data_IF_554167302907
#
_entry.id   IF_554167302907
#
_cell.length_a   1.000
_cell.length_b   1.000
_cell.length_c   1.000
_cell.angle_alpha   90.00
_cell.angle_beta   90.00
_cell.angle_gamma   90.00
#
_symmetry.space_group_name_H-M   'P 1'
#
loop_
_entity.id
_entity.type
_entity.pdbx_description
1 polymer ?
#
# COMPACT_ATOMS: atom_id res chain seq x y z
N UNK A 1 -13.76 -8.63 5.33
CA UNK A 1 -12.08 -7.98 4.63
C UNK A 1 -12.15 -6.70 4.24
N UNK A 2 -12.09 -5.33 4.78
CA UNK A 2 -12.20 -4.01 4.63
C UNK A 2 -11.53 -4.01 2.82
N UNK A 3 -12.04 -3.44 1.80
CA UNK A 3 -11.12 -2.87 0.74
C UNK A 3 -10.93 -1.46 1.45
N UNK A 4 -9.22 -1.86 1.36
CA UNK A 4 -8.47 -0.83 1.00
C UNK A 4 -8.07 -0.76 0.05
N UNK A 5 -8.82 -0.26 -0.80
CA UNK A 5 -8.42 0.15 -2.13
C UNK A 5 -8.57 2.03 -2.35
N UNK A 6 -7.27 2.15 -2.77
CA UNK A 6 -6.89 3.75 -2.97
C UNK A 6 -6.53 4.58 -2.11
N UNK A 7 -5.35 4.55 -1.68
CA UNK A 7 -4.96 5.89 -0.97
C UNK A 7 -2.98 6.31 -1.01
N UNK A 8 -2.89 5.91 -2.27
CA UNK A 8 -1.17 5.98 -2.29
C UNK A 8 -1.32 6.75 -3.42
N UNK A 9 -2.33 6.65 -4.58
CA UNK A 9 -2.09 7.35 -5.91
C UNK A 9 -2.97 9.29 -5.59
N UNK A 10 -3.63 9.03 -4.68
CA UNK A 10 -4.02 10.29 -3.84
C UNK A 10 -3.18 11.24 -3.46
N UNK A 11 -2.32 10.38 -2.75
CA UNK A 11 -1.43 11.55 -1.80
C UNK A 11 -0.50 12.30 -3.05
N UNK A 12 -0.14 11.62 -3.88
CA UNK A 12 0.88 12.04 -4.90
C UNK A 12 0.51 13.26 -5.79
N UNK A 13 -0.80 12.66 -5.74
CA UNK A 13 -1.43 13.86 -6.92
C UNK A 13 -2.40 15.07 -5.83
N UNK A 14 -2.53 15.23 -4.60
CA UNK A 14 -2.81 16.37 -4.14
C UNK A 14 -1.37 17.36 -3.77
N UNK A 15 -0.40 16.92 -3.80
CA UNK A 15 1.04 17.70 -3.90
C UNK A 15 1.26 18.74 -4.84
N UNK A 16 0.01 18.43 -6.08
CA UNK A 16 0.69 18.88 -7.23
C UNK A 16 -0.63 20.16 -7.91
N UNK A 17 -1.47 20.47 -7.24
CA UNK A 17 -2.55 21.52 -7.36
C UNK A 17 -2.16 22.64 -6.45
N UNK A 18 -1.78 22.39 -5.72
CA UNK A 18 -1.11 24.07 -4.66
C UNK A 18 -0.01 24.55 -5.43
N UNK A 19 0.56 25.27 -6.09
CA UNK A 19 -0.10 26.72 -6.22
C UNK A 19 -0.05 27.58 -7.26
N UNK A 20 -0.99 28.25 -7.75
CA UNK A 20 -1.61 29.19 -8.56
C UNK A 20 -2.31 30.50 -8.14
N UNK A 21 -1.52 31.35 -7.17
CA UNK A 21 -1.93 32.87 -6.86
C UNK A 21 -0.87 33.76 -7.11
N UNK A 22 -0.54 34.30 -7.75
CA UNK A 22 0.13 35.64 -7.65
C UNK A 22 -0.57 36.75 -6.66
N UNK A 23 -0.04 37.45 -5.54
CA UNK A 23 -0.19 38.29 -4.74
C UNK A 23 1.01 38.86 -5.07
N UNK A 24 1.11 40.33 -5.64
CA UNK A 24 2.20 41.47 -5.53
C UNK A 24 2.47 41.65 -3.65
N UNK A 25 3.51 42.04 -3.17
CA UNK A 25 4.04 42.22 -2.01
C UNK A 25 4.88 43.19 -2.11
N UNK A 26 5.10 44.49 -2.17
CA UNK A 26 6.45 45.51 -2.30
C UNK A 26 7.00 45.35 -0.71
N UNK A 27 8.45 45.54 -1.00
CA UNK A 27 9.54 45.16 -0.21
C UNK A 27 9.45 46.23 0.53
N UNK A 28 9.61 46.20 2.12
CA UNK A 28 10.05 46.57 3.68
C UNK A 28 11.38 47.02 3.64
N UNK A 29 11.53 47.68 4.31
CA UNK A 29 12.70 48.77 4.21
C UNK A 29 13.92 47.57 4.90
N UNK A 30 15.40 48.58 4.72
CA UNK A 30 16.12 47.78 5.26
C UNK A 30 16.59 48.51 6.90
N UNK A 31 16.81 48.03 7.69
CA UNK A 31 17.61 47.88 9.26
C UNK A 31 17.21 46.95 10.30
N UNK A 32 18.50 46.20 10.85
CA UNK A 32 18.52 46.10 12.03
C UNK A 32 19.65 44.61 12.00
N UNK A 33 20.66 44.68 12.40
CA UNK A 33 21.85 43.48 12.66
C UNK A 33 21.07 42.25 13.42
N UNK A 34 21.77 41.22 13.38
CA UNK A 34 22.16 39.86 13.68
C UNK A 34 21.40 38.16 13.34
N UNK A 35 22.33 37.57 13.18
CA UNK A 35 22.75 36.14 13.44
C UNK A 35 21.25 35.38 12.78
N UNK A 36 21.28 34.71 11.80
CA UNK A 36 21.19 33.41 11.19
C UNK A 36 19.74 33.08 10.86
N UNK A 37 18.94 33.86 10.66
CA UNK A 37 17.84 33.56 9.89
C UNK A 37 17.39 32.77 8.92
N UNK A 38 16.70 31.88 8.54
CA UNK A 38 16.07 31.41 7.69
C UNK A 38 15.19 32.30 6.54
N UNK A 39 15.30 32.32 5.27
CA UNK A 39 14.34 33.40 4.64
C UNK A 39 12.77 32.62 4.53
N UNK A 40 12.43 31.96 4.75
CA UNK A 40 11.24 31.31 4.70
C UNK A 40 10.92 30.57 3.01
N UNK A 41 11.82 30.54 2.31
CA UNK A 41 12.02 30.38 0.68
C UNK A 41 12.80 29.42 0.52
N UNK A 42 12.59 28.17 0.27
CA UNK A 42 13.36 26.48 0.53
C UNK A 42 14.52 26.72 -0.52
N UNK A 43 14.22 27.19 -1.91
CA UNK A 43 15.26 27.50 -2.86
C UNK A 43 16.33 28.28 -2.66
N UNK A 44 16.19 29.25 -1.75
CA UNK A 44 17.33 30.34 -1.07
C UNK A 44 18.00 29.43 0.04
N UNK A 45 17.60 28.75 1.15
CA UNK A 45 17.67 27.66 2.28
C UNK A 45 18.32 27.17 1.79
N UNK A 46 17.84 26.28 0.35
CA UNK A 46 19.34 24.68 0.27
C UNK A 46 20.43 24.70 -0.70
N UNK A 47 20.34 26.53 -1.23
CA UNK A 47 22.13 26.66 -1.42
C UNK A 47 23.16 26.11 -0.64
N UNK A 48 24.36 25.47 -1.21
CA UNK A 48 25.21 25.59 0.11
C UNK A 48 26.05 26.91 0.23
N UNK A 49 26.06 26.86 1.70
CA UNK A 49 26.97 28.59 2.24
C UNK A 49 28.19 28.29 1.75
N UNK A 50 28.69 27.53 1.75
CA UNK A 50 30.21 27.85 0.74
C UNK A 50 30.45 28.52 -0.31
N UNK A 51 29.36 28.56 -1.47
CA UNK A 51 29.25 29.82 -2.64
C UNK A 51 28.92 31.46 -2.35
N UNK A 52 28.96 31.80 -1.04
CA UNK A 52 29.25 33.04 -0.25
C UNK A 52 30.27 33.68 0.10
N UNK A 53 31.65 33.41 -0.16
CA UNK A 53 32.73 34.60 0.45
C UNK A 53 34.28 34.34 -0.75
N UNK A 54 34.77 35.35 -1.39
CA UNK A 54 36.27 35.31 -1.54
C UNK A 54 36.68 35.23 -2.91
N UNK A 55 36.03 35.45 -3.28
CA UNK A 55 36.62 36.77 -4.47
C UNK A 55 37.86 37.68 -4.63
N UNK A 56 38.74 36.80 -4.14
CA UNK A 56 40.25 37.80 -4.38
C UNK A 56 40.89 37.50 -5.29
N UNK A 57 40.77 38.61 -6.66
CA UNK A 57 41.34 38.61 -7.46
C UNK A 57 43.17 38.72 -7.52
N UNK A 58 43.42 38.11 -7.81
CA UNK A 58 44.86 37.64 -7.83
C UNK A 58 45.00 35.88 -7.97
N UNK A 59 44.42 35.20 -9.23
CA UNK A 59 45.15 33.33 -9.41
C UNK A 59 44.10 33.36 -10.51
N UNK A 60 44.81 32.79 -11.70
CA UNK A 60 44.00 32.80 -12.69
C UNK A 60 42.89 31.82 -13.32
N UNK A 61 42.12 32.24 -13.89
CA UNK A 61 40.95 31.82 -14.49
C UNK A 61 40.91 30.17 -14.38
N UNK A 62 40.78 29.47 -13.40
CA UNK A 62 40.09 28.15 -13.11
C UNK A 62 38.72 27.76 -13.80
N UNK A 63 38.29 28.69 -14.70
CA UNK A 63 37.40 27.54 -15.63
C UNK A 63 37.24 25.95 -15.16
N UNK A 64 36.54 25.48 -14.31
CA UNK A 64 35.99 24.12 -14.38
C UNK A 64 35.34 23.92 -15.25
N UNK A 65 35.27 22.93 -16.12
CA UNK A 65 34.55 22.33 -16.74
C UNK A 65 33.40 21.97 -16.19
N UNK A 66 32.41 22.41 -16.32
CA UNK A 66 31.76 21.39 -15.04
C UNK A 66 30.57 20.54 -15.71
N UNK A 67 31.56 19.26 -15.51
CA UNK A 67 30.68 18.03 -15.80
C UNK A 67 29.44 18.09 -14.52
N UNK A 68 28.39 17.97 -15.41
CA UNK A 68 27.02 17.87 -14.69
C UNK A 68 27.20 16.86 -13.58
N UNK A 69 27.22 17.31 -12.06
CA UNK A 69 26.90 16.90 -10.58
C UNK A 69 25.51 16.09 -10.80
N UNK A 70 25.59 15.23 -10.61
CA UNK A 70 24.32 13.94 -10.16
C UNK A 70 23.92 14.14 -9.32
N UNK A 71 22.27 15.11 -8.90
CA UNK A 71 21.76 15.37 -7.33
C UNK A 71 21.68 14.14 -7.43
N UNK A 72 22.13 13.32 -5.95
CA UNK A 72 21.66 12.39 -5.14
C UNK A 72 20.33 12.48 -4.62
N UNK A 73 19.66 13.79 -4.74
CA UNK A 73 18.05 13.88 -3.86
C UNK A 73 17.07 13.17 -5.28
N UNK A 74 18.34 13.65 -6.83
CA UNK A 74 17.05 13.40 -7.99
C UNK A 74 17.02 12.39 -8.29
N UNK A 75 18.33 11.59 -7.75
CA UNK A 75 18.23 10.08 -8.05
C UNK A 75 17.20 9.39 -7.23
N UNK A 76 17.05 9.53 -5.94
CA UNK A 76 16.49 8.91 -4.50
C UNK A 76 14.76 8.96 -5.77
N UNK A 77 14.33 10.34 -6.22
CA UNK A 77 13.28 10.55 -5.98
C UNK A 77 12.81 9.90 -7.34
N UNK A 78 13.36 9.96 -8.54
CA UNK A 78 12.80 9.05 -9.66
C UNK A 78 12.57 7.58 -9.13
N UNK A 79 13.98 7.00 -8.76
CA UNK A 79 13.96 5.51 -8.08
C UNK A 79 12.26 5.99 -7.03
N UNK A 80 12.17 6.39 -5.99
CA UNK A 80 11.10 6.29 -5.32
C UNK A 80 9.53 6.05 -5.80
N UNK A 81 9.97 6.91 -7.47
CA UNK A 81 8.65 6.86 -7.89
C UNK A 81 8.68 5.15 -9.13
N UNK A 82 9.96 4.97 -9.80
CA UNK A 82 9.85 3.85 -10.31
C UNK A 82 11.15 3.35 -10.12
N UNK A 83 10.76 2.39 -9.53
CA UNK A 83 12.33 1.89 -8.84
C UNK A 83 13.05 1.51 -10.37
N UNK A 84 14.99 1.64 -10.20
CA UNK A 84 15.97 1.59 -11.38
C UNK A 84 15.71 3.39 -12.07
N UNK A 85 14.88 3.93 -12.30
CA UNK A 85 14.51 4.95 -12.67
C UNK A 85 16.06 6.45 -12.24
N UNK A 86 16.29 6.05 -11.00
CA UNK A 86 17.48 7.20 -10.23
C UNK A 86 18.87 6.41 -10.71
N UNK A 87 18.65 4.99 -10.40
CA UNK A 87 20.18 4.39 -11.23
C UNK A 87 20.09 4.74 -12.33
N UNK A 88 19.54 4.37 -13.05
CA UNK A 88 19.61 5.21 -14.67
C UNK A 88 20.05 6.78 -14.81
N UNK A 89 19.62 7.53 -13.94
CA UNK A 89 19.79 8.75 -13.97
C UNK A 89 21.38 8.74 -13.53
N UNK A 90 22.05 8.26 -12.61
CA UNK A 90 23.52 8.21 -12.46
C UNK A 90 24.39 7.57 -12.90
N UNK A 91 24.06 6.51 -13.86
CA UNK A 91 23.92 5.75 -14.75
C UNK A 91 24.61 4.47 -14.60
N UNK A 92 23.99 3.92 -13.64
CA UNK A 92 24.19 2.59 -12.79
C UNK A 92 23.17 1.85 -13.68
N UNK A 93 23.51 1.08 -14.75
CA UNK A 93 22.43 0.86 -15.37
C UNK A 93 22.26 -0.95 -15.24
N UNK A 94 22.78 -1.28 -14.65
CA UNK A 94 23.04 -2.60 -13.86
C UNK A 94 21.77 -2.90 -12.89
N UNK A 95 22.40 -2.18 -12.25
CA UNK A 95 21.33 -1.78 -10.52
C UNK A 95 19.77 -1.12 -11.02
N UNK A 96 19.71 -0.17 -12.30
CA UNK A 96 19.01 0.24 -12.74
C UNK A 96 17.99 -1.17 -13.70
N UNK A 97 18.22 -1.82 -14.35
CA UNK A 97 17.71 -3.42 -14.74
C UNK A 97 17.33 -3.96 -13.60
N UNK A 98 18.17 -4.69 -12.89
CA UNK A 98 17.76 -5.41 -11.48
C UNK A 98 16.94 -4.85 -10.76
N UNK A 99 16.39 -3.37 -10.21
CA UNK A 99 15.23 -3.07 -9.60
C UNK A 99 13.96 -3.19 -10.66
N UNK A 100 14.13 -2.55 -11.92
CA UNK A 100 13.13 -2.63 -12.56
C UNK A 100 12.68 -3.65 -13.08
N UNK A 101 13.53 -5.28 -13.60
CA UNK A 101 13.16 -6.68 -13.50
C UNK A 101 12.47 -6.75 -12.43
N UNK A 102 12.63 -6.20 -10.89
CA UNK A 102 12.40 -7.00 -10.02
C UNK A 102 10.64 -6.38 -9.85
N UNK A 103 10.89 -5.09 -9.82
CA UNK A 103 9.03 -4.29 -10.06
C UNK A 103 8.09 -4.99 -11.00
N UNK A 104 8.89 -5.50 -12.13
CA UNK A 104 7.93 -5.75 -13.03
C UNK A 104 7.36 -6.91 -12.72
N UNK A 105 7.96 -8.25 -12.38
CA UNK A 105 8.28 -9.35 -11.48
C UNK A 105 7.43 -9.28 -10.57
N UNK A 106 7.29 -8.46 -9.14
CA UNK A 106 6.31 -8.34 -8.64
C UNK A 106 4.86 -7.72 -8.76
N UNK A 107 4.67 -7.08 -9.47
CA UNK A 107 3.69 -6.84 -9.79
C UNK A 107 2.88 -7.81 -11.07
N UNK A 108 3.58 -8.99 -11.87
CA UNK A 108 3.28 -9.60 -12.37
C UNK A 108 2.57 -10.96 -11.20
N UNK A 109 3.43 -11.26 -10.28
CA UNK A 109 3.04 -11.93 -9.38
C UNK A 109 1.84 -11.44 -8.19
N UNK A 110 1.45 -9.93 -8.06
CA UNK A 110 0.60 -9.39 -7.53
C UNK A 110 -0.59 -9.50 -8.34
N UNK A 111 -0.67 -9.58 -9.59
CA UNK A 111 -1.99 -9.64 -10.76
C UNK A 111 -2.10 -10.62 -10.65
N UNK A 112 -1.39 -11.90 -10.76
CA UNK A 112 -1.78 -13.10 -10.78
C UNK A 112 -2.65 -13.68 -9.72
N UNK A 113 -2.31 -13.34 -8.34
CA UNK A 113 -2.14 -13.92 -7.15
C UNK A 113 -3.74 -13.30 -6.99
N UNK A 114 -3.84 -12.44 -7.04
CA UNK A 114 -4.91 -11.13 -6.64
C UNK A 114 -6.45 -11.34 -7.59
N UNK A 115 -6.13 -11.93 -8.60
CA UNK A 115 -6.88 -12.53 -9.93
C UNK A 115 -7.11 -13.99 -9.27
N UNK A 116 -6.71 -14.92 -8.90
CA UNK A 116 -6.62 -15.96 -8.28
C UNK A 116 -7.24 -16.03 -7.11
N UNK A 117 -7.34 -15.51 -6.44
CA UNK A 117 -7.88 -14.69 -5.02
C UNK A 117 -9.73 -14.34 -5.58
N UNK A 118 -9.41 -13.74 -6.15
CA UNK A 118 -11.15 -13.19 -6.71
C UNK A 118 -11.82 -14.32 -7.19
N UNK A 119 -11.06 -15.03 -8.35
CA UNK A 119 -11.58 -16.24 -9.19
C UNK A 119 -12.20 -17.42 -7.66
N UNK A 120 -11.19 -17.78 -6.58
CA UNK A 120 -11.59 -18.38 -6.00
C UNK A 120 -12.60 -17.78 -4.75
N UNK A 121 -12.67 -16.34 -4.32
CA UNK A 121 -13.68 -15.84 -4.07
C UNK A 121 -15.18 -15.69 -4.90
N UNK A 122 -15.70 -15.87 -5.98
CA UNK A 122 -16.37 -15.77 -6.82
C UNK A 122 -16.85 -17.58 -6.55
N UNK A 123 -15.79 -18.71 -6.77
CA UNK A 123 -16.55 -19.81 -6.30
C UNK A 123 -17.22 -20.17 -5.00
N UNK A 124 -16.34 -19.35 -3.70
CA UNK A 124 -16.99 -20.02 -2.62
C UNK A 124 -18.48 -18.80 -2.72
N UNK A 125 -18.40 -18.07 -3.43
CA UNK A 125 -19.47 -17.48 -2.79
C UNK A 125 -21.14 -17.61 -3.26
N UNK A 126 -20.57 -18.22 -4.92
CA UNK A 126 -21.82 -19.19 -5.81
C UNK A 126 -22.09 -20.61 -5.21
N UNK A 127 -20.89 -21.23 -3.76
CA UNK A 127 -21.11 -22.13 -3.58
C UNK A 127 -21.94 -21.92 -2.20
N UNK A 128 -21.69 -21.01 -1.20
CA UNK A 128 -22.62 -20.16 -0.26
C UNK A 128 -23.79 -20.19 -0.59
N UNK A 129 -24.34 -19.66 -1.92
CA UNK A 129 -25.76 -19.07 -2.52
C UNK A 129 -26.43 -20.75 -2.76
N UNK A 130 -26.07 -21.73 -3.39
CA UNK A 130 -26.72 -22.89 -3.73
C UNK A 130 -26.74 -23.26 -2.40
N UNK A 131 -25.49 -23.58 -1.13
CA UNK A 131 -25.70 -24.94 -0.25
C UNK A 131 -26.63 -24.08 1.39
N UNK A 132 -26.22 -22.35 1.22
CA UNK A 132 -26.45 -21.87 2.33
C UNK A 132 -28.43 -21.03 2.05
N UNK A 133 -28.76 -21.33 3.32
CA UNK A 133 -30.33 -20.55 3.54
C UNK A 133 -30.90 -20.12 4.83
N UNK A 134 -30.74 -18.96 4.73
CA UNK A 134 -31.53 -17.98 5.80
C UNK A 134 -32.39 -18.34 6.33
N UNK A 135 -33.58 -18.56 5.39
CA UNK A 135 -34.21 -19.31 6.00
C UNK A 135 -34.58 -20.64 6.80
N UNK A 136 -33.69 -21.75 6.31
CA UNK A 136 -32.94 -22.65 7.08
C UNK A 136 -32.94 -22.34 8.41
N UNK A 137 -31.73 -21.49 8.31
CA UNK A 137 -30.71 -20.54 9.74
C UNK A 137 -31.95 -20.35 10.48
N UNK A 138 -33.03 -19.38 10.06
CA UNK A 138 -34.20 -18.87 10.74
C UNK A 138 -35.08 -19.11 11.47
N UNK A 139 -35.43 -20.67 11.30
CA UNK A 139 -36.38 -21.54 11.29
C UNK A 139 -36.03 -22.46 12.52
N UNK A 140 -34.25 -23.06 12.48
CA UNK A 140 -33.83 -23.65 13.31
C UNK A 140 -33.49 -22.67 15.02
N UNK A 141 -32.95 -20.96 14.31
CA UNK A 141 -33.47 -20.56 15.48
C UNK A 141 -34.51 -20.49 16.31
N UNK A 142 -35.88 -20.11 16.03
CA UNK A 142 -36.86 -20.62 16.56
C UNK A 142 -37.23 -21.38 17.04
N UNK A 143 -36.50 -22.67 16.26
CA UNK A 143 -36.97 -23.77 17.31
C UNK A 143 -36.61 -23.85 18.32
N UNK A 144 -34.71 -23.87 18.54
CA UNK A 144 -34.00 -24.02 19.40
C UNK A 144 -33.57 -23.32 20.43
N UNK A 145 -33.72 -21.93 19.73
CA UNK A 145 -33.18 -21.01 20.64
C UNK A 145 -33.41 -20.88 22.36
N UNK A 146 -34.53 -21.01 22.38
CA UNK A 146 -35.00 -21.15 24.07
C UNK A 146 -34.50 -22.11 24.97
N UNK A 147 -34.11 -23.46 24.11
CA UNK A 147 -33.37 -24.57 24.34
C UNK A 147 -32.16 -24.09 24.83
N UNK A 148 -31.23 -23.22 23.32
CA UNK A 148 -29.80 -22.98 23.69
C UNK A 148 -30.26 -21.88 24.89
N UNK A 149 -31.21 -20.90 24.85
CA UNK A 149 -30.83 -20.16 26.18
C UNK A 149 -32.52 -20.42 27.17
N UNK A 150 -32.36 -21.02 27.70
CA UNK A 150 -33.89 -20.72 28.47
C UNK A 150 -34.40 -19.66 29.77
N UNK A 151 -33.54 -18.61 29.81
CA UNK A 151 -33.57 -17.36 29.96
C UNK A 151 -33.56 -16.17 28.85
N UNK A 152 -33.51 -16.49 27.35
CA UNK A 152 -33.95 -15.76 26.50
C UNK A 152 -35.04 -15.49 26.16
N UNK A 153 -35.62 -14.50 26.19
CA UNK A 153 -37.19 -14.48 25.04
C UNK A 153 -36.71 -14.61 23.79
N UNK A 154 -37.27 -15.58 22.89
CA UNK A 154 -37.08 -15.93 21.46
C UNK A 154 -38.36 -15.44 20.52
N UNK A 155 -38.07 -14.48 19.78
CA UNK A 155 -39.06 -13.58 19.28
C UNK A 155 -39.57 -14.45 18.03
N UNK A 156 -40.82 -15.60 17.99
CA UNK A 156 -41.64 -15.85 16.89
C UNK A 156 -42.03 -14.89 15.80
N UNK A 157 -42.10 -15.69 14.08
CA UNK A 157 -41.99 -15.20 13.01
C UNK A 157 -40.99 -14.27 12.45
N UNK A 158 -39.81 -14.95 12.52
CA UNK A 158 -38.87 -14.43 11.93
C UNK A 158 -38.46 -15.04 10.42
N UNK A 159 -39.74 -15.91 9.80
CA UNK A 159 -39.73 -15.94 8.65
C UNK A 159 -41.19 -15.53 8.56
N UNK A 160 -40.88 -14.53 7.43
CA UNK A 160 -41.97 -13.68 6.78
C UNK A 160 -42.88 -14.31 5.66
N UNK A 161 -41.90 -14.87 4.87
CA UNK A 161 -42.78 -15.54 3.44
C UNK A 161 -42.16 -16.76 3.13
N UNK A 162 -43.23 -17.75 2.88
CA UNK A 162 -42.55 -19.33 2.78
C UNK A 162 -42.63 -19.35 1.22
N UNK A 163 -42.78 -18.18 0.29
CA UNK A 163 -43.39 -18.49 -0.95
C UNK A 163 -41.37 -18.62 -1.40
N UNK A 164 -41.54 -19.95 -2.47
CA UNK A 164 -39.95 -20.07 -2.24
C UNK A 164 -39.48 -19.62 -3.74
N UNK A 165 -40.09 -18.35 -4.32
CA UNK A 165 -39.86 -17.65 -5.55
C UNK A 165 -38.90 -16.61 -5.23
N UNK A 166 -39.76 -16.07 -3.83
CA UNK A 166 -38.71 -14.61 -3.46
C UNK A 166 -37.21 -15.32 -2.85
N UNK A 167 -35.85 -14.49 -3.13
CA UNK A 167 -34.95 -14.90 -2.25
C UNK A 167 -34.61 -15.06 -1.07
N UNK A 168 -34.55 -15.84 -0.59
CA UNK A 168 -33.56 -16.31 0.57
C UNK A 168 -34.17 -15.17 1.83
N UNK A 169 -33.32 -13.73 1.55
CA UNK A 169 -33.27 -12.80 2.40
C UNK A 169 -34.39 -12.08 2.31
N UNK A 170 -35.08 -11.63 1.18
CA UNK A 170 -36.15 -11.05 1.28
C UNK A 170 -37.52 -12.05 2.11
N UNK A 171 -37.34 -13.13 2.75
CA UNK A 171 -37.90 -14.27 3.63
C UNK A 171 -38.01 -13.94 4.89
N UNK A 172 -37.49 -13.67 5.47
CA UNK A 172 -36.86 -12.97 6.95
C UNK A 172 -36.97 -11.68 7.38
N UNK A 173 -37.21 -11.69 8.85
CA UNK A 173 -37.19 -10.44 9.61
C UNK A 173 -35.92 -10.37 9.97
N UNK A 174 -35.33 -9.40 9.79
CA UNK A 174 -33.83 -9.56 10.12
C UNK A 174 -33.48 -9.06 11.33
N UNK A 175 -34.61 -8.27 11.65
CA UNK A 175 -34.52 -7.60 13.41
C UNK A 175 -34.96 -8.67 14.57
N UNK A 176 -35.75 -9.60 14.10
CA UNK A 176 -36.26 -10.56 15.39
C UNK A 176 -35.43 -11.53 15.30
N UNK A 177 -34.69 -11.86 13.64
CA UNK A 177 -33.54 -12.86 13.56
C UNK A 177 -32.27 -12.71 14.31
N UNK A 178 -31.91 -11.34 14.71
CA UNK A 178 -30.59 -10.51 14.94
C UNK A 178 -30.99 -10.54 16.36
N UNK A 179 -32.05 -10.18 16.96
CA UNK A 179 -32.41 -9.88 18.25
C UNK A 179 -32.54 -11.37 18.68
N UNK A 180 -32.66 -12.24 17.99
CA UNK A 180 -33.00 -13.98 18.62
C UNK A 180 -30.83 -14.12 18.95
N UNK A 181 -30.27 -14.33 17.16
CA UNK A 181 -28.96 -14.45 17.53
C UNK A 181 -28.55 -13.87 19.25
N UNK A 182 -28.79 -12.26 19.35
CA UNK A 182 -28.02 -11.67 20.05
C UNK A 182 -28.75 -11.93 22.07
N UNK A 183 -29.84 -12.75 22.15
CA UNK A 183 -30.40 -13.10 23.09
C UNK A 183 -30.07 -14.53 23.35
N UNK A 184 -29.62 -15.32 22.82
CA UNK A 184 -28.56 -16.51 22.20
C UNK A 184 -27.43 -16.05 23.17
N UNK A 185 -26.70 -15.21 22.17
CA UNK A 185 -25.20 -15.25 22.52
C UNK A 185 -24.76 -14.39 23.96
N UNK A 186 -26.25 -13.79 25.07
CA UNK A 186 -26.43 -13.63 26.13
C UNK A 186 -25.51 -14.55 27.40
N UNK A 187 -25.72 -15.77 27.06
CA UNK A 187 -24.86 -16.87 27.88
C UNK A 187 -23.99 -17.47 26.98
N UNK A 188 -23.11 -17.51 27.74
CA UNK A 188 -22.01 -17.71 27.80
C UNK A 188 -21.42 -19.57 27.60
N UNK A 189 -20.61 -19.69 26.67
CA UNK A 189 -20.96 -21.55 26.10
C UNK A 189 -21.66 -21.72 25.27
N UNK A 190 -22.21 -20.57 24.49
CA UNK A 190 -23.02 -20.96 23.24
C UNK A 190 -22.22 -21.11 21.84
N UNK A 191 -21.59 -19.84 21.99
CA UNK A 191 -20.37 -19.51 20.90
C UNK A 191 -21.34 -18.76 19.77
N UNK A 192 -22.56 -18.26 20.02
CA UNK A 192 -22.85 -17.02 19.76
C UNK A 192 -22.05 -16.04 20.13
N UNK A 193 -21.90 -14.90 19.05
CA UNK A 193 -20.98 -13.91 18.91
C UNK A 193 -21.30 -13.00 18.37
N UNK A 194 -22.41 -13.13 16.94
CA UNK A 194 -21.90 -12.23 15.62
C UNK A 194 -23.29 -12.54 15.39
N UNK A 195 -23.69 -11.20 14.94
CA UNK A 195 -25.24 -11.26 13.93
C UNK A 195 -25.40 -11.37 12.63
N UNK A 196 -26.05 -12.21 11.81
CA UNK A 196 -26.08 -12.20 10.48
C UNK A 196 -26.09 -11.25 9.70
N UNK A 197 -25.22 -10.56 9.22
CA UNK A 197 -25.68 -8.91 8.33
C UNK A 197 -26.19 -9.09 7.03
N UNK A 198 -26.92 -8.30 6.65
CA UNK A 198 -27.79 -8.48 5.40
C UNK A 198 -27.03 -8.29 3.90
N UNK A 199 -27.48 -9.26 3.26
CA UNK A 199 -26.94 -9.37 1.78
C UNK A 199 -27.73 -7.51 1.14
N UNK A 200 -26.09 -7.57 0.23
CA UNK A 200 -25.25 -8.13 -0.02
C UNK A 200 -23.70 -8.00 0.18
N UNK A 201 -23.71 -7.74 1.55
CA UNK A 201 -22.40 -7.35 2.00
C UNK A 201 -21.60 -8.93 2.15
N UNK A 202 -19.88 -8.31 1.64
CA UNK A 202 -19.21 -9.16 1.49
C UNK A 202 -18.79 -9.68 3.01
N UNK A 203 -19.05 -8.92 4.20
CA UNK A 203 -19.49 -9.79 5.94
C UNK A 203 -20.69 -10.65 5.53
N UNK A 204 -21.47 -11.30 5.11
CA UNK A 204 -22.39 -11.79 4.89
C UNK A 204 -21.55 -13.65 4.89
N UNK A 205 -20.91 -13.73 3.50
CA UNK A 205 -20.05 -14.51 2.90
C UNK A 205 -18.96 -14.94 4.25
N UNK A 206 -18.17 -13.71 4.85
CA UNK A 206 -17.39 -13.95 5.37
C UNK A 206 -17.95 -14.35 7.22
N UNK A 207 -19.17 -14.16 7.92
CA UNK A 207 -19.66 -14.85 9.15
C UNK A 207 -20.46 -16.21 8.84
N UNK A 208 -20.95 -16.51 7.54
CA UNK A 208 -21.44 -18.19 7.69
C UNK A 208 -20.13 -19.05 7.51
N UNK A 209 -18.91 -18.93 6.71
CA UNK A 209 -18.26 -19.75 7.22
C UNK A 209 -17.13 -19.14 8.03
N UNK A 210 -16.99 -18.64 9.21
CA UNK A 210 -16.11 -18.41 9.85
C UNK A 210 -16.89 -19.11 11.35
N UNK A 211 -17.58 -18.80 11.51
CA UNK A 211 -18.66 -19.20 13.25
C UNK A 211 -19.45 -20.20 12.82
N UNK A 212 -19.37 -21.13 13.45
CA UNK A 212 -20.20 -22.97 13.86
C UNK A 212 -21.49 -22.54 13.92
N UNK A 213 -21.84 -21.32 14.63
CA UNK A 213 -23.28 -20.39 14.93
C UNK A 213 -24.31 -20.82 13.38
N UNK A 214 -23.44 -20.61 12.90
CA UNK A 214 -24.33 -20.38 11.09
C UNK A 214 -24.33 -21.82 10.75
N UNK A 215 -23.60 -23.00 10.91
CA UNK A 215 -23.66 -24.16 10.54
C UNK A 215 -25.42 -25.01 10.16
N UNK A 216 -26.37 -24.23 11.21
CA UNK A 216 -27.77 -24.81 10.60
C UNK A 216 -27.97 -24.47 9.59
N UNK A 217 -27.94 -23.37 8.85
CA UNK A 217 -28.30 -23.13 7.17
C UNK A 217 -27.64 -24.07 6.62
N UNK A 218 -26.59 -24.73 6.43
CA UNK A 218 -26.35 -25.43 5.37
C UNK A 218 -27.15 -26.10 5.08
N UNK A 219 -27.32 -27.04 3.82
CA UNK A 219 -28.61 -27.67 3.16
C UNK A 219 -27.78 -29.10 3.57
N UNK A 220 -27.39 -29.41 4.18
CA UNK A 220 -26.67 -31.11 4.72
C UNK A 220 -26.79 -31.18 6.53
N UNK A 221 -26.76 -30.05 7.14
CA UNK A 221 -26.96 -29.25 8.38
C UNK A 221 -28.15 -30.49 8.99
N UNK A 222 -28.29 -31.31 10.14
CA UNK A 222 -29.03 -31.75 10.76
C UNK A 222 -29.98 -31.16 11.61
N UNK A 223 -31.58 -30.00 11.06
CA UNK A 223 -32.15 -29.30 11.68
C UNK A 223 -32.96 -30.06 12.50
N UNK A 224 -32.54 -30.98 12.86
CA UNK A 224 -33.74 -32.36 14.00
C UNK A 224 -32.77 -31.89 15.23
N UNK A 225 -31.80 -31.48 15.36
CA UNK A 225 -31.28 -31.29 17.16
C UNK A 225 -30.31 -29.59 17.14
N UNK A 226 -30.58 -29.17 18.46
CA UNK A 226 -29.71 -28.67 18.94
C UNK A 226 -28.17 -28.12 18.97
N UNK A 227 -27.84 -29.58 18.93
CA UNK A 227 -26.11 -29.90 18.48
C UNK A 227 -25.56 -29.18 17.35
N UNK A 228 -24.87 -27.82 17.08
CA UNK A 228 -24.30 -27.18 16.05
C UNK A 228 -22.82 -27.06 16.33
N UNK A 229 -22.88 -27.37 17.81
CA UNK A 229 -21.12 -27.32 17.71
C UNK A 229 -19.94 -28.55 17.68
N UNK A 230 -20.93 -29.66 17.53
CA UNK A 230 -20.35 -30.91 17.40
C UNK A 230 -20.79 -31.39 15.93
N UNK A 231 -21.95 -31.37 15.77
CA UNK A 231 -22.38 -31.43 14.54
C UNK A 231 -22.16 -30.53 13.70
N UNK A 232 -21.13 -30.26 13.44
CA UNK A 232 -20.60 -28.96 12.49
C UNK A 232 -20.96 -29.89 11.19
N UNK A 233 -21.67 -29.06 10.17
CA UNK A 233 -22.18 -29.74 8.45
C UNK A 233 -20.66 -29.77 8.19
N UNK A 234 -20.49 -30.85 7.49
CA UNK A 234 -19.83 -31.29 5.95
C UNK A 234 -19.57 -30.00 5.14
N UNK A 235 -20.60 -29.45 4.63
CA UNK A 235 -20.73 -28.35 3.55
C UNK A 235 -19.80 -27.29 3.78
N UNK A 236 -20.40 -26.44 5.43
CA UNK A 236 -19.69 -25.99 6.35
C UNK A 236 -18.32 -25.60 6.27
N UNK A 237 -17.60 -26.97 6.78
CA UNK A 237 -15.64 -27.13 6.42
C UNK A 237 -15.47 -27.19 5.08
N UNK A 238 -16.29 -27.75 4.01
CA UNK A 238 -15.69 -27.59 2.58
C UNK A 238 -15.69 -26.13 1.97
N UNK A 239 -16.94 -25.25 2.69
CA UNK A 239 -16.83 -24.14 2.30
C UNK A 239 -15.81 -23.14 3.07
N UNK A 240 -15.18 -23.23 4.34
CA UNK A 240 -14.56 -23.11 5.15
C UNK A 240 -13.02 -23.32 4.66
N UNK A 241 -13.14 -24.39 4.24
CA UNK A 241 -11.65 -25.02 3.29
C UNK A 241 -11.60 -23.46 1.96
N UNK A 242 -12.83 -23.23 1.21
CA UNK A 242 -12.59 -22.74 -0.01
C UNK A 242 -12.15 -21.24 0.16
N UNK A 243 -12.50 -20.77 1.27
CA UNK A 243 -12.28 -19.89 2.07
C UNK A 243 -11.00 -19.22 2.79
N UNK A 244 -10.30 -20.20 3.16
CA UNK A 244 -9.30 -20.74 3.66
C UNK A 244 -7.95 -20.42 2.40
N UNK A 245 -8.28 -21.17 1.20
CA UNK A 245 -7.57 -20.75 -0.01
C UNK A 245 -8.00 -20.00 -0.72
N UNK A 246 -8.68 -19.02 -0.60
CA UNK A 246 -8.88 -17.94 -1.09
C UNK A 246 -7.91 -16.51 -0.33
N UNK A 247 -7.70 -17.10 0.73
CA UNK A 247 -7.02 -15.69 1.75
C UNK A 247 -5.29 -16.41 1.49
N UNK A 248 -5.23 -17.62 1.16
CA UNK A 248 -3.97 -17.82 0.80
C UNK A 248 -3.27 -16.94 -0.20
N UNK A 249 -4.57 -17.19 -1.16
CA UNK A 249 -4.07 -16.40 -3.02
C UNK A 249 -4.02 -14.79 -2.39
N UNK A 250 -4.57 -14.23 -1.49
CA UNK A 250 -4.63 -13.20 -1.07
C UNK A 250 -3.27 -12.48 -0.32
N UNK A 251 -2.97 -13.73 0.80
CA UNK A 251 -1.78 -13.13 1.38
C UNK A 251 -0.38 -13.28 0.43
N UNK A 252 -0.36 -14.22 -0.81
CA UNK A 252 0.73 -13.85 -1.86
C UNK A 252 0.73 -12.66 -2.06
N UNK A 253 -0.63 -12.43 -2.83
CA UNK A 253 -0.98 -11.07 -3.02
C UNK A 253 0.11 -9.83 -2.55
N UNK A 254 -0.92 -9.73 -1.11
CA UNK A 254 0.06 -8.97 -0.34
C UNK A 254 1.22 -8.99 -0.05
N UNK A 255 1.85 -9.85 0.11
CA UNK A 255 3.58 -10.08 0.07
C UNK A 255 4.32 -9.39 -1.23
N UNK A 256 3.63 -9.93 -1.70
CA UNK A 256 4.63 -8.74 -2.98
C UNK A 256 4.23 -7.38 -3.01
N UNK A 257 3.18 -6.72 -2.88
CA UNK A 257 2.81 -5.27 -2.52
C UNK A 257 3.52 -5.02 -1.41
N UNK A 258 3.58 -6.35 -0.02
CA UNK A 258 4.77 -4.77 0.64
C UNK A 258 6.05 -5.23 0.22
N UNK A 259 6.52 -6.44 -0.61
CA UNK A 259 7.80 -6.16 -1.61
C UNK A 259 7.90 -5.32 -2.24
N UNK A 260 7.11 -5.15 -3.23
CA UNK A 260 7.15 -3.30 -3.77
C UNK A 260 7.29 -2.33 -3.41
N UNK A 261 6.53 -1.92 -1.74
CA UNK A 261 7.20 -1.17 -1.48
C UNK A 261 8.59 -1.04 -0.71
N UNK A 262 9.28 -2.18 -0.22
CA UNK A 262 10.25 -2.37 -0.22
C UNK A 262 11.78 -2.18 -0.92
N UNK A 263 11.06 -2.36 -2.46
CA UNK A 263 11.48 -2.51 -3.81
C UNK A 263 11.90 -1.30 -4.00
N UNK A 264 10.89 -0.02 -3.70
CA UNK A 264 10.88 1.10 -3.90
C UNK A 264 12.12 2.07 -3.08
N UNK A 265 11.76 1.52 -1.61
CA UNK A 265 12.87 2.55 -0.80
C UNK A 265 14.03 2.33 -0.98
N UNK A 266 13.92 0.79 -1.19
CA UNK A 266 15.95 0.32 -1.28
C UNK A 266 16.41 0.72 -2.69
N UNK A 267 15.63 0.38 -3.54
CA UNK A 267 15.65 1.67 -4.86
C UNK A 267 16.18 3.17 -4.56
N UNK A 268 15.51 3.99 -4.07
CA UNK A 268 15.73 5.14 -4.07
C UNK A 268 17.15 5.72 -2.99
N UNK A 269 17.16 5.03 -2.19
CA UNK A 269 18.43 4.97 -1.32
C UNK A 269 19.25 4.44 -2.10
N UNK A 270 19.63 3.16 -3.28
CA UNK A 270 20.47 3.04 -3.80
C UNK A 270 20.84 4.28 -5.08
N UNK A 271 20.12 4.60 -5.21
CA UNK A 271 19.94 5.85 -5.94
C UNK A 271 20.70 7.15 -5.76
N UNK A 272 20.08 7.28 -4.44
CA UNK A 272 21.02 8.95 -3.88
C UNK A 272 22.40 8.11 -3.60
N UNK A 273 22.82 7.12 -3.32
CA UNK A 273 24.07 6.59 -2.80
C UNK A 273 24.86 6.64 -4.39
N UNK A 274 24.23 5.73 -5.35
CA UNK A 274 24.87 5.54 -6.73
C UNK A 274 25.12 7.31 -7.18
N UNK A 275 24.51 8.47 -6.94
CA UNK A 275 24.80 9.62 -7.98
C UNK A 275 25.79 10.46 -7.00
N UNK A 276 25.62 9.88 -5.40
CA UNK A 276 26.91 10.25 -4.83
C UNK A 276 28.15 9.73 -5.12
N UNK A 277 28.34 8.26 -5.26
CA UNK A 277 29.78 7.56 -5.73
C UNK A 277 30.07 8.53 -7.09
N UNK A 278 29.15 8.83 -8.33
CA UNK A 278 29.30 9.03 -9.13
C UNK A 278 30.19 10.31 -9.25
N UNK A 279 29.56 11.40 -8.28
CA UNK A 279 30.32 12.86 -8.36
C UNK A 279 31.42 12.46 -7.70
N UNK A 280 31.86 11.44 -6.73
CA UNK A 280 33.38 11.69 -6.37
C UNK A 280 34.38 11.17 -7.59
N UNK A 281 33.59 9.81 -8.26
CA UNK A 281 34.79 9.34 -8.92
C UNK A 281 35.26 10.14 -10.31
N UNK A 282 34.29 11.72 -10.37
CA UNK A 282 35.01 12.69 -11.43
C UNK A 282 35.36 13.35 -11.09
N UNK A 283 36.78 13.91 -11.42
CA UNK A 283 37.37 14.90 -10.96
C UNK A 283 37.92 15.79 -12.15
N UNK A 284 37.85 16.63 -12.49
CA UNK A 284 38.63 17.56 -13.93
C UNK A 284 39.34 18.34 -12.96
N UNK A 285 40.22 18.60 -13.28
CA UNK A 285 41.61 19.37 -12.95
C UNK A 285 41.84 20.08 -14.57
N UNK A 286 41.43 22.11 -14.14
CA UNK A 286 42.26 22.60 -15.35
C UNK A 286 43.24 23.97 -14.70
N UNK A 287 43.98 23.45 -15.12
CA UNK A 287 45.26 24.20 -14.51
C UNK A 287 45.75 25.21 -15.82
N UNK A 288 46.19 26.74 -15.35
CA UNK A 288 47.14 26.75 -16.69
C UNK A 288 48.38 26.65 -16.42
N UNK A 289 49.51 26.06 -16.62
CA UNK A 289 51.07 25.97 -16.77
C UNK A 289 51.78 26.98 -17.21
N UNK A 290 52.29 27.49 -16.72
CA UNK A 290 53.44 28.27 -16.97
C UNK A 290 54.59 27.33 -17.78
N UNK A 291 54.62 27.66 -18.59
CA UNK A 291 56.28 26.81 -19.36
C UNK A 291 57.51 28.11 -19.84
N UNK A 292 58.63 28.13 -19.14
CA UNK A 292 59.35 29.34 -19.82
C UNK A 292 60.26 28.73 -20.58
N UNK A 293 59.91 29.30 -21.80
CA UNK A 293 61.14 28.24 -22.91
C UNK A 293 62.49 29.49 -23.16
N UNK A 294 62.47 30.94 -22.56
CA UNK A 294 63.12 31.90 -23.16
C UNK A 294 63.45 32.18 -21.53
N UNK A 295 64.26 33.05 -21.19
CA UNK A 295 65.08 34.24 -19.94
C UNK A 295 63.62 35.09 -20.41
N UNK A 296 62.39 35.32 -19.32
CA UNK A 296 61.50 36.37 -19.12
C UNK A 296 60.66 36.45 -20.37
N UNK A 297 60.49 35.15 -20.88
CA UNK A 297 59.14 34.64 -21.74
C UNK A 297 58.19 33.73 -21.01
N UNK A 298 57.30 33.43 -20.26
CA UNK A 298 56.44 32.64 -19.87
C UNK A 298 55.25 32.24 -21.08
N UNK A 299 55.19 31.16 -21.33
CA UNK A 299 54.21 30.67 -22.38
C UNK A 299 52.58 30.40 -21.13
N UNK A 300 52.16 30.64 -21.49
CA UNK A 300 50.57 29.52 -20.75
C UNK A 300 49.75 28.46 -21.41
N UNK A 301 49.94 27.47 -21.06
CA UNK A 301 49.63 26.62 -21.60
C UNK A 301 48.43 26.14 -20.43
N UNK A 302 47.19 25.82 -21.47
CA UNK A 302 46.32 25.63 -20.22
C UNK A 302 45.70 23.47 -21.03
N UNK A 303 45.62 23.28 -19.59
CA UNK A 303 45.97 21.77 -19.59
C UNK A 303 45.24 21.34 -18.66
N UNK A 304 43.68 20.52 -19.28
CA UNK A 304 43.34 19.43 -18.58
C UNK A 304 43.42 18.28 -18.12
N UNK A 305 43.19 18.31 -16.72
CA UNK A 305 43.24 16.46 -16.32
C UNK A 305 42.59 16.10 -15.52
N UNK A 306 41.78 15.01 -16.76
CA UNK A 306 40.55 14.14 -16.45
C UNK A 306 41.28 13.23 -15.11
N UNK A 307 41.00 12.62 -13.66
CA UNK A 307 41.17 12.20 -13.25
C UNK A 307 39.80 11.03 -12.89
N UNK A 308 39.59 10.04 -13.66
CA UNK A 308 39.03 8.43 -13.09
C UNK A 308 39.56 8.08 -12.20
N UNK A 309 38.42 8.18 -11.27
CA UNK A 309 39.27 6.97 -9.84
C UNK A 309 38.37 5.63 -9.85
N UNK A 310 39.45 4.11 -10.34
CA UNK A 310 38.71 3.13 -10.95
C UNK A 310 38.55 2.61 -9.18
#
# INVERSE_FOLDING_TARGET
>A
MKRTSFSILAFLLVLLQSEGRSQSVSPPDARGDGIGGLSGVLRYDLLPIESRANYRLGDGISDKAVEHEKSPLRAAFYSAIVPGAGQFYSESYFAAAAFGAAEIGLWVVYGIYDAKGDKQTREYESYADRNWSVVKYAEWIERYGSTLNPNATILQGTVISQNPNLPPWDRVDWVKLNRNEEAIGLKTGTGFSHRLPRRPEQQYYEVIGKYEQYTSGWSDSNVGTQDYLTNVSPQFRFYRDMRGRANDLFMVAGTAAGILVANHLFSALHAAWSAHTFNKSMSVDLQLRSIERRPGWAEYVPTATVTLHF
#
